data_IF_795331179090
#
_entry.id   IF_795331179090
#
_cell.length_a   1.000
_cell.length_b   1.000
_cell.length_c   1.000
_cell.angle_alpha   90.00
_cell.angle_beta   90.00
_cell.angle_gamma   90.00
#
_symmetry.space_group_name_H-M   'P 1'
#
loop_
_entity.id
_entity.type
_entity.pdbx_description
1 polymer ?
#
# COMPACT_ATOMS: atom_id res chain seq x y z
N UNK A 1 -30.74 49.44 42.37
CA UNK A 1 -29.60 50.07 43.59
C UNK A 1 -28.19 48.89 44.21
N UNK A 2 -27.91 48.42 43.76
CA UNK A 2 -26.83 47.15 43.85
C UNK A 2 -25.80 47.98 45.39
N UNK A 3 -25.87 47.38 46.45
CA UNK A 3 -25.35 47.43 48.00
C UNK A 3 -24.82 46.05 48.01
N UNK A 4 -23.24 46.26 47.94
CA UNK A 4 -22.66 45.08 48.50
C UNK A 4 -21.99 45.24 49.60
N UNK A 5 -22.59 44.18 50.51
CA UNK A 5 -22.15 43.92 51.89
C UNK A 5 -20.53 42.83 52.25
N UNK A 6 -19.50 43.09 52.27
CA UNK A 6 -18.98 41.57 52.76
C UNK A 6 -19.31 40.84 53.58
N UNK A 7 -19.31 39.69 53.55
CA UNK A 7 -19.10 38.11 54.66
C UNK A 7 -20.48 38.05 54.76
N UNK A 8 -20.65 36.88 53.95
CA UNK A 8 -21.94 35.93 53.90
C UNK A 8 -22.41 35.45 53.10
N UNK A 9 -22.78 34.62 52.85
CA UNK A 9 -23.38 33.28 51.44
C UNK A 9 -25.06 33.08 52.03
N UNK A 10 -25.86 33.65 51.48
CA UNK A 10 -27.61 33.20 51.62
C UNK A 10 -27.58 32.02 50.81
N UNK A 11 -27.91 30.98 51.61
CA UNK A 11 -28.05 30.12 51.04
C UNK A 11 -30.01 30.09 51.07
N UNK A 12 -31.06 29.98 50.37
CA UNK A 12 -32.83 30.43 50.63
C UNK A 12 -32.97 28.73 50.23
N UNK A 13 -33.26 28.07 51.13
CA UNK A 13 -34.19 26.81 51.25
C UNK A 13 -35.74 27.23 51.44
N UNK A 14 -36.30 26.99 50.54
CA UNK A 14 -37.80 27.02 51.01
C UNK A 14 -38.23 25.93 51.70
N UNK A 15 -38.97 26.71 52.71
CA UNK A 15 -39.74 26.54 53.83
C UNK A 15 -39.15 26.96 55.43
N UNK A 16 -39.85 27.97 55.44
CA UNK A 16 -40.17 28.68 56.93
C UNK A 16 -38.87 27.89 58.20
N UNK A 17 -37.97 28.32 58.51
CA UNK A 17 -37.54 28.81 59.56
C UNK A 17 -36.22 29.48 58.90
N UNK A 18 -35.93 30.35 59.77
CA UNK A 18 -34.10 31.00 60.14
C UNK A 18 -33.25 30.19 60.95
N UNK A 19 -32.57 29.69 60.82
CA UNK A 19 -31.33 29.03 61.78
C UNK A 19 -30.82 29.73 61.07
N UNK A 20 -29.89 31.04 62.27
CA UNK A 20 -28.37 31.35 62.03
C UNK A 20 -27.06 30.81 62.59
N UNK A 21 -26.66 30.02 61.97
CA UNK A 21 -25.38 29.30 62.08
C UNK A 21 -24.09 30.03 62.29
N UNK A 22 -23.94 30.46 63.15
CA UNK A 22 -22.45 31.52 63.81
C UNK A 22 -21.77 30.38 63.95
N UNK A 23 -20.46 30.52 62.38
CA UNK A 23 -19.25 29.51 62.21
C UNK A 23 -18.39 30.51 62.95
N UNK A 24 -17.54 29.36 64.20
CA UNK A 24 -16.81 30.60 64.95
C UNK A 24 -15.37 31.20 63.95
N UNK A 25 -14.23 31.45 64.03
CA UNK A 25 -13.32 31.80 63.09
C UNK A 25 -12.24 30.90 63.17
N UNK A 26 -11.99 30.20 61.94
CA UNK A 26 -10.80 29.20 62.20
C UNK A 26 -9.65 29.43 62.04
N UNK A 27 -8.75 29.55 62.90
CA UNK A 27 -7.45 29.87 63.08
C UNK A 27 -6.61 29.47 62.30
N UNK A 28 -6.23 30.00 61.14
CA UNK A 28 -5.27 29.71 59.87
C UNK A 28 -4.35 29.58 60.32
N UNK A 29 -3.43 28.25 60.73
CA UNK A 29 -2.20 28.04 60.84
C UNK A 29 -1.40 28.24 59.48
N UNK A 30 0.20 28.94 59.11
CA UNK A 30 0.48 29.48 58.27
C UNK A 30 0.63 27.85 57.57
N UNK A 31 -0.34 26.74 56.94
CA UNK A 31 0.62 25.85 55.91
C UNK A 31 1.15 26.18 54.60
N UNK A 32 0.80 27.09 54.19
CA UNK A 32 2.15 27.68 53.20
C UNK A 32 2.99 27.45 52.20
N UNK A 33 3.82 27.39 53.46
CA UNK A 33 5.52 27.67 53.36
C UNK A 33 5.48 26.32 52.90
N UNK A 34 5.11 24.88 53.41
CA UNK A 34 5.37 23.35 53.15
C UNK A 34 4.69 23.15 51.57
N UNK A 35 3.95 24.11 51.14
CA UNK A 35 3.21 24.00 50.08
C UNK A 35 4.16 24.19 48.72
N UNK A 36 4.81 25.50 49.17
CA UNK A 36 5.89 26.23 47.64
C UNK A 36 6.92 25.17 47.98
N UNK A 37 7.80 24.57 49.14
CA UNK A 37 9.05 23.98 48.64
C UNK A 37 8.43 22.41 47.86
N UNK A 38 7.54 21.65 47.89
CA UNK A 38 6.77 20.30 47.63
C UNK A 38 6.43 20.67 45.95
N UNK A 39 6.46 22.17 45.30
CA UNK A 39 5.66 23.00 43.97
C UNK A 39 7.50 22.67 43.26
N UNK A 40 8.61 23.05 44.05
CA UNK A 40 9.53 22.99 42.89
C UNK A 40 10.23 21.86 42.95
N UNK A 41 10.20 20.19 43.88
CA UNK A 41 10.60 19.00 43.26
C UNK A 41 10.05 18.51 42.15
N UNK A 42 8.55 19.15 42.11
CA UNK A 42 8.18 18.57 40.75
C UNK A 42 8.63 19.04 39.25
N UNK A 43 9.28 20.65 39.03
CA UNK A 43 9.93 20.65 38.21
C UNK A 43 11.32 19.96 37.99
N UNK A 44 11.10 18.88 37.70
CA UNK A 44 11.93 17.41 36.61
C UNK A 44 12.06 18.69 35.66
N UNK A 45 12.91 19.02 34.93
CA UNK A 45 13.27 19.44 33.44
C UNK A 45 13.01 18.33 32.48
N UNK A 46 12.10 17.91 31.95
CA UNK A 46 11.93 17.07 30.57
C UNK A 46 13.45 17.19 29.88
N UNK A 47 14.54 16.74 30.23
CA UNK A 47 15.67 16.45 29.47
C UNK A 47 14.41 16.50 27.89
N UNK A 48 14.36 17.18 27.24
CA UNK A 48 13.70 17.56 25.54
C UNK A 48 15.74 16.80 25.24
N UNK A 49 15.30 15.99 24.35
CA UNK A 49 16.27 15.26 23.49
C UNK A 49 16.12 15.94 22.62
N UNK A 50 16.83 16.82 22.60
CA UNK A 50 17.20 17.86 21.26
C UNK A 50 17.63 16.61 20.54
N UNK A 51 16.85 16.45 18.83
CA UNK A 51 16.81 15.55 18.09
C UNK A 51 18.01 16.06 17.57
N UNK A 52 19.20 15.69 17.58
CA UNK A 52 20.74 15.65 17.31
C UNK A 52 20.30 15.67 15.32
N UNK A 53 21.19 16.42 15.11
CA UNK A 53 21.40 16.77 13.07
C UNK A 53 22.30 16.24 13.04
N UNK A 54 22.12 15.29 12.14
CA UNK A 54 23.53 14.13 12.10
C UNK A 54 23.91 14.70 10.29
N UNK A 55 22.68 14.87 9.48
CA UNK A 55 23.35 15.36 8.39
C UNK A 55 22.60 16.67 7.99
N UNK A 56 23.19 17.33 6.80
CA UNK A 56 22.61 18.34 5.94
C UNK A 56 22.30 18.03 4.81
N UNK A 57 21.13 17.95 3.91
CA UNK A 57 21.23 17.78 2.17
C UNK A 57 20.40 18.68 1.83
N UNK A 58 21.16 19.71 0.80
CA UNK A 58 20.68 21.22 0.28
C UNK A 58 19.97 22.03 1.39
N UNK A 59 20.62 21.35 2.93
CA UNK A 59 19.88 22.51 3.88
C UNK A 59 18.98 21.43 4.43
N UNK A 60 18.15 20.90 3.97
CA UNK A 60 17.79 19.69 4.97
C UNK A 60 18.35 19.36 5.95
N UNK A 61 17.52 19.49 7.06
CA UNK A 61 18.28 18.40 8.18
C UNK A 61 17.72 16.93 7.87
N UNK A 62 18.61 16.19 8.63
CA UNK A 62 18.72 14.31 9.06
C UNK A 62 18.58 14.62 10.45
N UNK A 63 17.40 14.38 11.04
CA UNK A 63 18.18 13.58 12.58
C UNK A 63 18.34 12.48 12.92
N UNK A 64 18.99 12.40 14.13
CA UNK A 64 19.25 10.39 14.33
C UNK A 64 18.27 9.99 14.32
N UNK A 65 16.90 10.47 15.03
CA UNK A 65 15.57 9.78 15.15
C UNK A 65 15.02 8.87 13.62
N UNK A 66 15.42 10.29 13.02
CA UNK A 66 14.95 9.94 11.12
C UNK A 66 16.23 8.74 11.17
N UNK A 67 17.02 8.46 11.46
CA UNK A 67 18.01 7.39 10.92
C UNK A 67 17.63 5.96 11.60
N UNK A 68 17.66 6.30 13.06
CA UNK A 68 17.37 5.22 13.55
C UNK A 68 15.77 4.29 13.61
N UNK A 69 14.65 5.71 12.96
CA UNK A 69 13.65 4.41 12.31
C UNK A 69 13.71 3.98 10.76
N UNK A 70 14.74 4.65 10.20
CA UNK A 70 14.92 3.97 9.19
C UNK A 70 15.58 3.10 9.20
N UNK A 71 17.06 2.84 9.99
CA UNK A 71 17.91 1.71 10.34
C UNK A 71 16.27 0.78 10.93
N UNK A 72 15.70 0.76 11.53
CA UNK A 72 14.61 -0.29 12.23
C UNK A 72 13.73 -0.30 10.79
N UNK A 73 13.73 0.54 10.13
CA UNK A 73 12.52 -0.14 9.15
C UNK A 73 12.99 -0.87 7.83
N UNK A 74 14.69 -0.74 7.45
CA UNK A 74 15.15 -1.72 6.44
C UNK A 74 15.35 -2.81 7.16
N UNK A 75 15.74 -2.96 8.50
CA UNK A 75 15.88 -4.07 8.93
C UNK A 75 13.95 -5.20 8.97
N UNK A 76 13.11 -4.56 8.86
CA UNK A 76 11.76 -4.79 8.88
C UNK A 76 11.51 -5.45 7.61
N UNK A 77 12.22 -4.63 6.53
CA UNK A 77 11.06 -4.51 5.40
C UNK A 77 12.57 -6.15 4.56
N UNK A 78 13.83 -5.94 4.87
CA UNK A 78 14.59 -6.80 4.38
C UNK A 78 15.37 -7.54 5.40
N UNK A 79 14.63 -8.04 6.27
CA UNK A 79 14.86 -9.03 7.78
C UNK A 79 16.89 -8.92 7.74
N UNK A 80 17.34 -8.19 7.35
CA UNK A 80 19.01 -8.07 7.50
C UNK A 80 18.94 -6.57 8.56
N UNK A 81 19.68 -6.40 9.28
CA UNK A 81 20.51 -5.80 10.14
C UNK A 81 20.63 -4.41 9.15
N UNK A 82 20.37 -3.38 9.36
CA UNK A 82 20.67 -2.21 8.59
C UNK A 82 22.02 -1.02 9.57
N UNK A 83 22.83 -0.64 8.60
CA UNK A 83 24.24 0.06 9.52
C UNK A 83 23.47 1.64 9.30
N UNK A 84 24.02 2.26 10.66
CA UNK A 84 23.79 3.58 10.21
C UNK A 84 24.06 4.04 9.27
N UNK A 85 25.08 3.89 8.47
CA UNK A 85 24.99 4.72 6.88
C UNK A 85 24.29 4.11 5.75
N UNK A 86 23.53 3.07 5.93
CA UNK A 86 23.03 2.94 5.20
C UNK A 86 21.98 3.31 5.46
N UNK A 87 20.90 3.58 6.29
CA UNK A 87 20.05 4.37 6.59
C UNK A 87 20.12 5.80 6.19
N UNK A 88 21.26 6.58 6.61
CA UNK A 88 21.28 7.72 6.40
C UNK A 88 21.66 7.85 4.52
N UNK A 89 22.47 7.26 4.06
CA UNK A 89 21.96 7.30 2.56
C UNK A 89 20.78 7.27 2.30
N UNK A 90 20.27 6.16 2.76
CA UNK A 90 18.77 5.61 2.28
C UNK A 90 17.93 7.54 2.55
N UNK A 91 18.31 7.86 3.54
CA UNK A 91 17.17 9.08 3.70
C UNK A 91 18.02 10.16 2.83
N UNK A 92 19.06 10.46 2.97
CA UNK A 92 19.52 11.29 1.64
C UNK A 92 19.12 11.29 0.14
N UNK A 93 18.82 10.07 -0.17
CA UNK A 93 18.56 9.74 -1.68
C UNK A 93 17.43 10.01 -1.54
N UNK A 94 16.02 10.20 -0.28
CA UNK A 94 14.49 10.27 -0.12
C UNK A 94 15.00 12.06 -0.43
N UNK A 95 15.55 12.56 -0.12
CA UNK A 95 15.81 13.95 0.33
C UNK A 95 15.68 14.46 -1.62
N UNK A 96 16.77 14.04 -1.77
CA UNK A 96 17.13 14.21 -3.38
C UNK A 96 15.86 13.96 -4.33
N UNK A 97 15.62 13.23 -3.98
CA UNK A 97 14.84 12.68 -5.37
C UNK A 97 13.39 13.53 -4.67
N UNK A 98 12.94 13.84 -3.97
CA UNK A 98 11.77 14.84 -3.65
C UNK A 98 11.74 15.94 -3.91
N UNK A 99 13.48 16.34 -3.92
CA UNK A 99 13.68 17.74 -3.74
C UNK A 99 14.09 17.59 -5.60
N UNK A 100 14.27 16.93 -6.24
CA UNK A 100 14.69 17.01 -8.15
C UNK A 100 13.11 17.31 -8.12
N UNK A 101 12.40 15.88 -8.13
CA UNK A 101 10.84 15.90 -8.51
C UNK A 101 9.97 17.46 -8.24
N UNK A 102 9.95 18.26 -7.23
CA UNK A 102 9.55 19.32 -7.15
C UNK A 102 9.93 20.21 -7.85
N UNK A 103 11.44 20.71 -8.18
CA UNK A 103 11.85 21.05 -9.54
C UNK A 103 11.65 20.80 -11.34
N UNK A 104 10.69 19.90 -11.16
CA UNK A 104 9.58 19.51 -12.54
C UNK A 104 8.19 19.72 -12.31
N UNK A 105 8.02 20.16 -10.74
CA UNK A 105 6.48 20.34 -10.35
C UNK A 105 6.09 19.29 -10.74
N UNK A 106 6.67 18.04 -10.01
CA UNK A 106 5.86 17.00 -9.63
C UNK A 106 5.38 16.87 -8.00
N UNK A 107 4.52 16.76 -8.01
CA UNK A 107 3.64 17.00 -6.57
C UNK A 107 3.01 15.46 -6.29
N UNK A 108 3.26 15.17 -4.94
CA UNK A 108 2.84 14.03 -4.85
C UNK A 108 0.98 14.16 -3.83
N UNK A 109 0.06 13.78 -4.06
CA UNK A 109 -0.50 14.24 -2.69
C UNK A 109 -0.42 13.37 -2.01
N UNK A 110 -1.13 13.86 -0.45
CA UNK A 110 -1.19 12.94 0.52
C UNK A 110 -2.10 11.78 0.61
N UNK A 111 -3.01 12.01 -0.08
CA UNK A 111 -3.90 10.62 -0.91
C UNK A 111 -3.42 9.34 -1.57
N UNK A 112 -2.50 10.21 -2.27
CA UNK A 112 -1.75 9.19 -3.50
C UNK A 112 -1.01 8.21 -2.24
N UNK A 113 -0.44 8.97 -1.22
CA UNK A 113 0.36 7.86 -0.38
C UNK A 113 -0.62 7.83 0.55
N UNK A 114 -1.42 8.05 0.95
CA UNK A 114 -2.05 7.05 1.73
C UNK A 114 -3.06 5.67 1.13
N UNK A 115 -3.17 5.93 -0.15
CA UNK A 115 -3.55 4.99 -0.99
C UNK A 115 -2.37 3.72 -1.11
N UNK A 116 -1.34 4.38 -1.29
CA UNK A 116 -0.08 3.48 -1.30
C UNK A 116 -0.08 2.62 -0.15
N UNK A 117 0.07 3.87 1.24
CA UNK A 117 0.42 3.04 2.16
C UNK A 117 -0.84 1.73 2.79
N UNK A 118 -2.03 2.05 2.24
CA UNK A 118 -3.20 1.29 2.43
C UNK A 118 -2.31 0.02 0.84
N UNK A 119 -2.36 0.32 -0.09
CA UNK A 119 -1.54 -1.10 -0.72
C UNK A 119 -0.77 -1.91 -0.27
N UNK A 120 -0.16 -1.47 0.22
CA UNK A 120 1.06 -2.24 1.68
C UNK A 120 0.00 -3.21 2.10
N UNK A 121 -0.49 -2.49 3.03
CA UNK A 121 -1.18 -2.96 3.91
C UNK A 121 -2.20 -4.62 3.55
N UNK A 122 -2.88 -3.91 2.32
CA UNK A 122 -3.52 -4.82 1.74
C UNK A 122 -2.57 -5.98 0.93
N UNK A 123 -1.50 -6.06 0.52
CA UNK A 123 -0.78 -6.62 0.21
C UNK A 123 -0.13 -8.14 1.24
N UNK A 124 0.12 -7.55 2.14
CA UNK A 124 0.78 -8.12 3.43
C UNK A 124 -0.80 -8.63 4.10
N UNK A 125 -2.10 -8.48 3.84
CA UNK A 125 -3.14 -9.18 4.28
C UNK A 125 -3.70 -8.50 5.63
N UNK A 126 -3.94 -7.19 5.82
CA UNK A 126 -3.63 -6.52 7.14
C UNK A 126 -4.45 -5.62 6.81
N UNK A 127 -4.90 -4.24 7.98
CA UNK A 127 -5.75 -2.94 7.86
C UNK A 127 -4.25 -2.12 8.05
N UNK A 128 -4.67 -0.79 7.49
CA UNK A 128 -3.70 0.30 7.72
C UNK A 128 -3.16 0.58 9.46
N UNK A 129 -3.76 0.37 10.13
CA UNK A 129 -3.98 0.28 11.96
C UNK A 129 -2.81 -0.83 12.34
N UNK A 130 -3.18 -1.57 12.19
CA UNK A 130 -1.99 -3.11 12.37
C UNK A 130 -1.15 -2.86 11.69
N UNK A 131 -0.91 -2.61 10.19
CA UNK A 131 0.64 -1.72 9.90
C UNK A 131 1.27 -1.15 10.72
N UNK A 132 0.69 0.36 11.05
CA UNK A 132 1.58 1.33 11.67
C UNK A 132 1.69 0.64 12.80
N UNK A 133 0.60 0.10 13.85
CA UNK A 133 1.23 -0.74 14.94
C UNK A 133 2.60 -1.66 15.13
N UNK A 134 2.94 -2.56 13.56
CA UNK A 134 3.83 -3.56 13.45
C UNK A 134 5.07 -2.61 13.49
N UNK A 135 5.22 -1.60 12.63
CA UNK A 135 6.07 -0.39 12.69
C UNK A 135 6.31 0.02 13.62
N UNK A 136 5.73 0.44 14.26
CA UNK A 136 5.80 1.05 15.59
C UNK A 136 6.50 -0.08 16.99
N UNK A 137 5.83 -1.03 17.11
CA UNK A 137 6.40 -2.13 17.83
C UNK A 137 8.03 -2.86 16.86
N UNK A 138 7.96 -2.78 15.53
CA UNK A 138 9.68 -2.72 15.13
C UNK A 138 10.75 -1.52 15.70
N UNK A 139 10.08 -0.60 16.06
CA UNK A 139 11.07 0.90 16.40
C UNK A 139 11.16 1.78 15.42
N UNK A 140 10.20 1.69 14.48
CA UNK A 140 10.11 2.75 13.37
C UNK A 140 8.73 3.69 13.33
N UNK A 141 8.39 4.25 12.44
CA UNK A 141 7.11 5.10 12.23
C UNK A 141 6.35 4.36 11.17
N UNK A 142 4.63 4.91 10.90
CA UNK A 142 4.73 4.89 9.87
C UNK A 142 4.28 6.47 8.94
N UNK A 143 5.05 7.24 9.56
CA UNK A 143 5.27 8.80 8.43
C UNK A 143 6.87 8.23 7.86
N UNK A 144 7.77 7.33 8.74
CA UNK A 144 9.14 7.15 7.64
C UNK A 144 8.52 6.15 6.45
N UNK A 145 7.47 5.29 6.87
CA UNK A 145 7.09 4.81 5.59
C UNK A 145 6.26 5.46 4.34
N UNK A 146 5.29 6.51 4.67
CA UNK A 146 4.32 7.73 4.10
C UNK A 146 5.66 8.05 3.67
N UNK A 147 6.67 8.50 4.23
CA UNK A 147 7.99 9.48 3.37
C UNK A 147 8.51 9.06 2.25
N UNK A 148 9.34 7.38 2.43
CA UNK A 148 9.52 6.50 1.57
C UNK A 148 8.55 6.63 0.24
N UNK A 149 7.24 6.30 0.53
CA UNK A 149 6.22 5.99 -0.49
C UNK A 149 5.85 7.10 -1.31
N UNK A 150 5.93 8.65 -0.83
CA UNK A 150 6.36 10.29 -1.18
C UNK A 150 7.14 9.83 -2.19
N UNK A 151 8.53 9.63 -2.10
CA UNK A 151 9.89 9.99 -2.82
C UNK A 151 9.68 8.56 -3.61
N UNK A 152 9.55 7.79 -3.62
CA UNK A 152 9.01 6.75 -4.73
C UNK A 152 7.98 6.90 -5.42
N UNK A 153 7.28 7.47 -5.37
CA UNK A 153 6.01 7.97 -6.53
C UNK A 153 6.61 9.16 -7.02
N UNK A 154 7.25 9.90 -6.49
CA UNK A 154 7.88 11.59 -7.31
C UNK A 154 8.65 11.06 -7.77
N UNK A 155 10.21 9.95 -7.69
CA UNK A 155 10.75 9.66 -8.27
C UNK A 155 10.21 8.98 -9.36
N UNK A 156 9.93 7.87 -9.53
CA UNK A 156 8.96 7.26 -10.35
C UNK A 156 8.48 7.78 -11.25
N UNK A 157 7.71 8.72 -11.35
CA UNK A 157 6.98 9.98 -11.93
C UNK A 157 8.12 11.04 -12.50
N UNK A 158 9.16 11.06 -12.34
CA UNK A 158 10.10 12.15 -12.42
C UNK A 158 11.03 11.53 -13.77
N UNK A 159 11.41 9.97 -13.61
CA UNK A 159 12.44 9.41 -13.81
C UNK A 159 11.43 8.91 -15.37
N UNK A 160 10.13 8.19 -15.31
CA UNK A 160 9.27 8.14 -16.12
C UNK A 160 9.04 9.36 -17.47
N UNK A 161 8.71 10.13 -16.94
CA UNK A 161 8.30 11.25 -17.39
C UNK A 161 9.75 11.60 -18.26
N UNK A 162 10.93 12.11 -17.94
CA UNK A 162 12.38 13.04 -18.21
C UNK A 162 12.93 11.42 -19.07
N UNK A 163 12.56 10.11 -19.01
CA UNK A 163 13.56 9.18 -20.08
C UNK A 163 12.25 8.60 -21.03
N UNK A 164 11.37 8.85 -20.78
CA UNK A 164 9.73 7.90 -21.73
C UNK A 164 10.60 7.65 -22.81
N UNK A 165 11.29 8.21 -23.94
CA UNK A 165 11.83 7.74 -25.30
C UNK A 165 13.19 6.60 -25.14
N UNK A 166 13.85 6.59 -23.78
CA UNK A 166 14.64 5.82 -24.12
C UNK A 166 14.08 4.64 -23.41
N UNK A 167 13.42 4.42 -22.12
CA UNK A 167 12.40 3.49 -21.97
C UNK A 167 11.81 2.53 -22.63
N UNK A 168 11.37 2.91 -23.81
CA UNK A 168 10.54 2.14 -24.78
C UNK A 168 11.24 1.24 -25.31
N UNK A 169 10.35 0.18 -25.20
CA UNK A 169 11.09 -1.53 -25.68
C UNK A 169 10.61 -1.35 -26.71
N UNK A 170 11.35 -1.99 -27.63
CA UNK A 170 11.00 -2.25 -29.51
C UNK A 170 11.06 -3.49 -29.45
N UNK A 171 9.82 -4.04 -29.97
CA UNK A 171 9.31 -5.33 -30.46
C UNK A 171 10.51 -5.88 -30.73
N UNK A 172 11.87 -5.47 -31.99
CA UNK A 172 12.74 -6.10 -32.45
C UNK A 172 13.74 -6.77 -31.22
N UNK A 173 13.73 -5.64 -29.93
CA UNK A 173 14.68 -5.88 -28.60
C UNK A 173 14.37 -7.18 -27.86
N UNK A 174 12.79 -7.44 -28.28
CA UNK A 174 12.26 -8.71 -26.97
C UNK A 174 12.51 -9.62 -27.96
N UNK A 175 12.28 -9.85 -29.68
CA UNK A 175 12.42 -10.98 -30.26
C UNK A 175 14.11 -11.45 -30.12
N UNK A 176 14.82 -10.34 -29.97
CA UNK A 176 16.82 -10.32 -30.27
C UNK A 176 16.68 -11.32 -28.46
N UNK A 177 15.88 -10.87 -27.42
CA UNK A 177 16.37 -11.67 -25.98
C UNK A 177 15.39 -12.86 -26.44
N UNK A 178 14.34 -13.17 -26.95
CA UNK A 178 14.03 -14.61 -27.11
C UNK A 178 15.13 -15.13 -27.70
N UNK A 179 15.58 -14.94 -28.86
CA UNK A 179 16.98 -15.52 -29.49
C UNK A 179 17.41 -16.23 -28.46
N UNK A 180 18.16 -15.43 -27.90
CA UNK A 180 19.48 -15.98 -26.79
C UNK A 180 18.66 -16.81 -25.89
N UNK A 181 17.32 -17.16 -25.42
CA UNK A 181 16.59 -18.00 -24.84
C UNK A 181 15.98 -19.16 -25.36
N UNK A 182 15.80 -19.36 -26.48
CA UNK A 182 15.37 -20.42 -27.19
C UNK A 182 15.72 -21.71 -26.71
N UNK A 183 16.91 -21.93 -25.71
CA UNK A 183 17.11 -23.22 -25.28
C UNK A 183 16.12 -23.82 -24.48
N UNK A 184 14.95 -23.32 -23.89
CA UNK A 184 14.14 -23.24 -23.39
C UNK A 184 12.51 -22.99 -23.29
N UNK A 185 12.67 -22.11 -24.61
CA UNK A 185 11.06 -21.88 -25.12
C UNK A 185 10.04 -23.05 -26.04
N UNK A 186 9.64 -24.05 -25.10
CA UNK A 186 8.97 -25.50 -25.88
C UNK A 186 7.49 -24.79 -26.67
N UNK A 187 6.94 -23.89 -26.16
CA UNK A 187 5.70 -23.55 -26.56
C UNK A 187 5.45 -21.70 -26.51
N UNK A 188 6.43 -21.26 -27.59
CA UNK A 188 5.86 -19.23 -27.78
C UNK A 188 4.46 -18.93 -28.67
N UNK A 189 4.00 -19.90 -27.99
CA UNK A 189 2.47 -19.67 -28.83
C UNK A 189 1.61 -18.38 -28.13
N UNK A 190 0.88 -17.28 -28.23
CA UNK A 190 0.46 -16.89 -27.26
C UNK A 190 -1.32 -17.00 -27.92
N UNK A 191 -2.32 -16.62 -27.35
CA UNK A 191 -3.66 -17.07 -27.93
C UNK A 191 -4.41 -16.48 -27.14
N UNK A 192 -5.78 -15.85 -28.31
CA UNK A 192 -6.71 -14.89 -27.99
C UNK A 192 -7.63 -16.08 -27.87
N UNK A 193 -8.50 -15.80 -26.21
CA UNK A 193 -9.60 -16.58 -25.75
C UNK A 193 -10.99 -15.80 -25.87
N UNK A 194 -12.09 -16.22 -26.45
CA UNK A 194 -13.00 -15.46 -26.95
C UNK A 194 -14.13 -16.50 -25.76
N UNK A 195 -14.40 -15.81 -24.73
CA UNK A 195 -15.10 -16.26 -23.88
C UNK A 195 -16.54 -15.95 -23.27
N UNK A 196 -17.27 -16.59 -22.67
CA UNK A 196 -18.62 -15.90 -21.51
C UNK A 196 -18.67 -16.02 -20.51
N UNK A 197 -18.28 -15.14 -19.66
CA UNK A 197 -18.52 -15.48 -18.07
C UNK A 197 -20.15 -15.78 -17.58
N UNK A 198 -20.18 -17.05 -17.06
CA UNK A 198 -21.56 -17.88 -16.38
C UNK A 198 -21.21 -17.73 -14.63
N UNK A 199 -22.02 -17.24 -14.19
CA UNK A 199 -21.99 -16.98 -12.75
C UNK A 199 -23.50 -17.03 -11.80
N UNK A 200 -23.32 -18.74 -11.24
CA UNK A 200 -24.61 -19.21 -10.48
C UNK A 200 -24.37 -17.86 -9.30
N UNK A 201 -25.42 -17.13 -8.97
CA UNK A 201 -25.32 -16.05 -8.03
C UNK A 201 -25.64 -16.56 -6.80
N UNK A 202 -25.21 -16.17 -5.85
CA UNK A 202 -24.86 -15.99 -4.29
C UNK A 202 -25.42 -14.67 -3.88
N UNK A 203 -26.44 -14.92 -3.14
CA UNK A 203 -26.36 -13.63 -2.66
C UNK A 203 -25.44 -13.39 -1.50
N UNK A 204 -25.08 -11.85 -1.22
CA UNK A 204 -23.98 -11.32 -0.25
C UNK A 204 -24.72 -11.71 0.88
N UNK A 205 -23.67 -12.44 1.56
CA UNK A 205 -23.61 -12.58 3.31
C UNK A 205 -24.26 -13.91 3.68
N UNK A 206 -24.55 -14.65 2.44
CA UNK A 206 -24.47 -16.19 2.71
C UNK A 206 -23.65 -16.93 3.16
N UNK A 207 -23.98 -18.27 3.85
CA UNK A 207 -22.98 -19.02 4.72
C UNK A 207 -22.62 -19.69 3.50
N UNK A 208 -20.77 -20.14 3.86
CA UNK A 208 -20.32 -20.95 2.94
C UNK A 208 -20.68 -21.81 2.13
N UNK A 209 -21.72 -22.65 2.89
CA UNK A 209 -22.62 -23.86 2.76
C UNK A 209 -23.15 -23.59 1.03
N UNK A 210 -23.74 -22.30 1.21
CA UNK A 210 -24.62 -21.60 -0.21
C UNK A 210 -23.42 -21.81 -0.91
N UNK A 211 -22.37 -21.42 -1.21
CA UNK A 211 -21.27 -21.28 -2.40
C UNK A 211 -21.24 -22.60 -2.41
N UNK A 212 -20.79 -23.73 -1.77
CA UNK A 212 -20.52 -25.42 -2.11
C UNK A 212 -21.59 -26.10 -2.50
N UNK A 213 -23.10 -25.60 -2.51
CA UNK A 213 -24.02 -26.01 -3.09
C UNK A 213 -23.80 -25.88 -4.14
N UNK A 214 -24.12 -24.48 -4.82
CA UNK A 214 -23.39 -23.91 -6.14
C UNK A 214 -22.71 -24.27 -6.95
N UNK A 215 -21.63 -24.46 -6.07
CA UNK A 215 -20.23 -25.49 -6.98
C UNK A 215 -20.41 -26.29 -7.54
N UNK A 216 -21.60 -27.57 -6.14
CA UNK A 216 -21.86 -28.50 -7.10
C UNK A 216 -22.95 -28.56 -8.18
N UNK A 217 -23.88 -27.48 -8.32
CA UNK A 217 -24.73 -26.82 -9.41
C UNK A 217 -23.89 -26.49 -10.90
N UNK A 218 -23.04 -25.70 -10.48
CA UNK A 218 -21.88 -25.12 -11.60
C UNK A 218 -21.03 -26.60 -11.92
N UNK A 219 -20.53 -27.40 -11.06
CA UNK A 219 -19.81 -28.70 -11.73
C UNK A 219 -20.93 -29.84 -12.54
N UNK A 220 -22.48 -29.96 -12.11
CA UNK A 220 -23.63 -30.57 -12.93
C UNK A 220 -23.76 -29.53 -14.06
N UNK A 221 -23.45 -28.21 -14.37
CA UNK A 221 -23.83 -27.60 -15.45
C UNK A 221 -22.29 -27.76 -15.95
N UNK A 222 -21.48 -27.61 -15.68
CA UNK A 222 -20.09 -28.22 -16.84
C UNK A 222 -19.81 -29.29 -17.38
N UNK A 223 -20.61 -30.53 -16.70
CA UNK A 223 -20.41 -31.98 -17.30
C UNK A 223 -21.42 -32.27 -18.24
N UNK A 224 -22.55 -30.79 -18.90
CA UNK A 224 -23.47 -30.76 -19.74
C UNK A 224 -23.23 -29.48 -20.73
N UNK A 225 -22.19 -28.75 -20.55
CA UNK A 225 -22.24 -28.03 -21.53
C UNK A 225 -20.59 -28.00 -22.18
N UNK A 226 -21.59 -28.63 -23.71
CA UNK A 226 -20.41 -29.46 -24.12
C UNK A 226 -20.45 -28.55 -25.94
N UNK A 227 -20.96 -27.49 -25.77
CA UNK A 227 -20.56 -26.29 -27.19
C UNK A 227 -21.48 -25.10 -26.37
N UNK A 228 -20.55 -23.79 -26.87
CA UNK A 228 -21.31 -22.57 -26.79
C UNK A 228 -22.82 -22.17 -26.96
N UNK A 229 -22.92 -23.11 -28.27
CA UNK A 229 -24.37 -22.31 -28.71
C UNK A 229 -25.23 -22.82 -27.84
N UNK A 230 -25.60 -24.08 -27.84
CA UNK A 230 -26.54 -25.05 -27.12
C UNK A 230 -26.70 -24.46 -25.23
N UNK A 231 -24.63 -24.46 -24.85
CA UNK A 231 -24.66 -24.46 -23.52
C UNK A 231 -25.07 -23.36 -22.82
N UNK A 232 -24.87 -22.04 -23.76
CA UNK A 232 -24.96 -20.82 -23.07
C UNK A 232 -26.39 -20.63 -23.30
N UNK A 233 -27.57 -21.22 -24.43
CA UNK A 233 -29.03 -21.21 -24.30
C UNK A 233 -28.99 -21.90 -22.99
N UNK A 234 -28.94 -23.23 -22.67
CA UNK A 234 -29.32 -23.89 -21.64
C UNK A 234 -28.96 -23.46 -20.07
N UNK A 235 -28.28 -22.53 -20.37
CA UNK A 235 -27.50 -22.32 -18.88
C UNK A 235 -27.84 -20.63 -18.80
N UNK A 236 -28.43 -19.94 -19.71
CA UNK A 236 -29.70 -18.57 -19.48
C UNK A 236 -31.21 -19.40 -19.07
N UNK A 237 -31.49 -20.91 -19.08
CA UNK A 237 -32.62 -20.70 -18.90
C UNK A 237 -32.67 -21.45 -17.20
N UNK A 238 -31.52 -21.70 -16.75
CA UNK A 238 -31.55 -22.15 -15.25
C UNK A 238 -31.81 -21.08 -14.12
N UNK A 239 -32.37 -21.02 -13.36
CA UNK A 239 -32.63 -20.09 -12.26
C UNK A 239 -31.38 -19.35 -11.46
N UNK A 240 -31.01 -18.25 -10.96
CA UNK A 240 -30.04 -17.43 -10.53
C UNK A 240 -28.56 -18.03 -11.13
N UNK A 241 -28.97 -17.98 -12.43
CA UNK A 241 -27.52 -18.04 -13.77
C UNK A 241 -27.29 -17.11 -14.28
N UNK A 242 -26.50 -16.21 -14.12
CA UNK A 242 -26.00 -14.96 -15.90
C UNK A 242 -25.31 -15.52 -15.86
N UNK A 243 -25.41 -15.63 -17.58
CA UNK A 243 -24.68 -15.65 -18.31
C UNK A 243 -24.12 -13.93 -19.25
N UNK A 244 -22.81 -13.75 -19.00
CA UNK A 244 -22.45 -11.98 -18.88
C UNK A 244 -21.76 -12.44 -21.02
N UNK A 245 -22.06 -10.92 -21.23
CA UNK A 245 -21.27 -10.66 -22.34
C UNK A 245 -20.29 -11.26 -23.01
N UNK A 246 -19.78 -11.56 -24.07
CA UNK A 246 -18.57 -12.02 -24.65
C UNK A 246 -17.15 -11.07 -24.87
N UNK A 247 -16.71 -11.47 -24.19
CA UNK A 247 -15.10 -10.97 -23.28
C UNK A 247 -14.07 -11.88 -24.74
N UNK A 248 -13.37 -11.00 -24.85
CA UNK A 248 -11.88 -11.56 -25.48
C UNK A 248 -11.03 -11.06 -24.14
N UNK A 249 -9.41 -12.03 -24.17
CA UNK A 249 -8.41 -11.37 -23.67
C UNK A 249 -7.21 -12.37 -24.13
N UNK A 250 -6.10 -11.52 -24.42
CA UNK A 250 -5.16 -12.10 -24.86
C UNK A 250 -4.23 -13.31 -23.36
N UNK A 251 -3.76 -14.19 -23.89
CA UNK A 251 -2.91 -14.77 -23.03
C UNK A 251 -1.95 -14.25 -22.01
N UNK A 252 -0.93 -13.28 -22.95
CA UNK A 252 -0.66 -12.22 -21.97
C UNK A 252 -0.78 -11.33 -21.20
N UNK A 253 -1.70 -11.14 -20.91
CA UNK A 253 -2.71 -10.43 -20.48
C UNK A 253 -3.43 -11.19 -18.62
N UNK A 254 -3.23 -12.44 -18.63
CA UNK A 254 -3.60 -13.58 -17.98
C UNK A 254 -2.70 -13.68 -16.72
N UNK A 255 -3.17 -13.56 -15.62
CA UNK A 255 -2.43 -14.59 -15.09
C UNK A 255 -2.27 -16.33 -15.05
N UNK A 256 -0.82 -16.18 -14.86
CA UNK A 256 -0.02 -17.81 -15.14
C UNK A 256 -1.15 -19.11 -14.60
N UNK A 257 -1.63 -18.51 -13.31
CA UNK A 257 -2.76 -19.59 -13.17
C UNK A 257 -3.87 -19.69 -13.74
N UNK A 258 -4.83 -18.39 -14.14
CA UNK A 258 -5.83 -18.71 -15.12
C UNK A 258 -5.39 -18.89 -16.60
N UNK A 259 -4.59 -19.10 -17.30
CA UNK A 259 -4.14 -19.84 -17.54
C UNK A 259 -3.83 -20.67 -18.59
N UNK A 260 -3.30 -21.46 -17.58
CA UNK A 260 -3.00 -22.63 -17.61
C UNK A 260 -4.56 -23.40 -17.32
N UNK A 261 -5.46 -22.66 -16.34
CA UNK A 261 -6.68 -23.48 -16.11
C UNK A 261 -7.72 -22.84 -17.88
N UNK A 262 -7.64 -22.47 -18.31
CA UNK A 262 -7.90 -21.80 -19.87
C UNK A 262 -7.13 -22.47 -20.90
N UNK A 263 -5.89 -22.79 -20.73
CA UNK A 263 -5.74 -24.14 -21.70
C UNK A 263 -5.99 -25.53 -21.55
N UNK A 264 -6.25 -25.66 -20.45
CA UNK A 264 -6.48 -26.94 -19.98
C UNK A 264 -8.20 -27.15 -20.33
N UNK A 265 -9.06 -26.33 -20.89
CA UNK A 265 -9.73 -26.17 -21.31
C UNK A 265 -10.58 -26.14 -22.52
N UNK A 266 -10.63 -27.22 -23.00
CA UNK A 266 -11.61 -27.39 -24.24
C UNK A 266 -12.44 -26.33 -25.15
N UNK A 267 -12.42 -26.14 -26.32
CA UNK A 267 -13.63 -24.71 -26.86
C UNK A 267 -14.83 -25.58 -26.76
N UNK A 268 -15.32 -24.80 -26.28
CA UNK A 268 -17.12 -25.19 -26.09
C UNK A 268 -17.60 -25.77 -24.59
N UNK A 269 -16.34 -25.77 -23.40
CA UNK A 269 -16.56 -26.16 -22.27
C UNK A 269 -16.59 -24.84 -21.28
N UNK A 270 -16.92 -25.47 -20.27
CA UNK A 270 -16.88 -24.43 -19.39
C UNK A 270 -15.09 -24.68 -18.27
N UNK A 271 -14.49 -23.37 -17.42
CA UNK A 271 -13.54 -23.47 -16.74
C UNK A 271 -14.25 -24.85 -15.89
N UNK A 272 -13.25 -24.78 -14.62
CA UNK A 272 -13.55 -25.56 -13.45
C UNK A 272 -14.45 -24.16 -12.54
N UNK A 273 -15.49 -24.53 -11.69
CA UNK A 273 -15.96 -23.59 -11.11
C UNK A 273 -14.94 -22.70 -10.19
N UNK A 274 -15.04 -21.34 -9.76
CA UNK A 274 -14.14 -20.62 -9.02
C UNK A 274 -15.30 -19.73 -7.92
N UNK A 275 -15.08 -19.37 -7.01
CA UNK A 275 -15.66 -18.25 -5.78
C UNK A 275 -15.17 -17.38 -6.45
N UNK A 276 -16.63 -16.06 -6.21
CA UNK A 276 -16.22 -14.54 -6.50
C UNK A 276 -17.13 -14.19 -5.42
N UNK A 277 -16.74 -12.93 -5.19
CA UNK A 277 -17.91 -12.25 -4.28
C UNK A 277 -19.35 -11.82 -5.09
N UNK A 278 -19.59 -12.66 -5.91
CA UNK A 278 -21.12 -12.36 -6.85
C UNK A 278 -21.39 -13.74 -6.44
N UNK A 279 -20.75 -14.88 -6.69
CA UNK A 279 -20.67 -16.15 -6.68
C UNK A 279 -20.06 -17.20 -7.13
N UNK A 280 -20.60 -18.25 -7.74
CA UNK A 280 -20.01 -19.02 -8.18
C UNK A 280 -19.61 -19.16 -9.95
N UNK A 281 -18.07 -18.30 -9.92
CA UNK A 281 -18.22 -18.20 -11.71
C UNK A 281 -17.51 -19.10 -13.22
N UNK A 282 -17.83 -19.76 -13.94
CA UNK A 282 -16.87 -20.31 -14.91
C UNK A 282 -16.96 -19.30 -15.88
N UNK A 283 -16.24 -19.71 -16.87
CA UNK A 283 -15.85 -19.29 -18.31
C UNK A 283 -15.92 -20.27 -19.56
N UNK A 284 -17.20 -20.05 -20.24
CA UNK A 284 -17.38 -20.57 -21.20
C UNK A 284 -16.35 -20.72 -22.66
N UNK A 285 -15.59 -21.26 -23.19
CA UNK A 285 -14.14 -20.95 -23.53
C UNK A 285 -15.08 -21.30 -25.53
N UNK A 286 -15.61 -20.20 -25.58
CA UNK A 286 -16.02 -20.31 -27.02
C UNK A 286 -15.04 -20.60 -28.50
N UNK A 287 -14.27 -19.80 -28.32
CA UNK A 287 -13.13 -19.53 -29.39
C UNK A 287 -11.58 -19.40 -28.83
N UNK A 288 -10.87 -20.10 -29.20
CA UNK A 288 -9.11 -19.92 -28.95
C UNK A 288 -8.12 -19.18 -30.43
N UNK A 289 -8.59 -18.68 -30.59
CA UNK A 289 -7.10 -18.28 -31.79
C UNK A 289 -5.27 -17.93 -31.20
N UNK A 290 -4.75 -18.64 -32.53
CA UNK A 290 -3.48 -18.49 -32.24
C UNK A 290 -3.10 -17.22 -32.64
N UNK A 291 -2.27 -16.24 -31.37
CA UNK A 291 -1.14 -15.29 -31.55
C UNK A 291 0.39 -15.47 -32.36
N UNK A 292 0.49 -14.79 -32.97
CA UNK A 292 2.60 -14.60 -32.45
C UNK A 292 2.86 -13.51 -32.15
N UNK A 293 2.11 -12.51 -31.96
CA UNK A 293 2.30 -11.18 -31.33
C UNK A 293 1.62 -11.44 -29.62
N UNK A 294 2.40 -10.67 -28.85
CA UNK A 294 2.41 -10.39 -27.48
C UNK A 294 1.75 -11.71 -26.80
N UNK A 295 2.80 -12.87 -27.03
CA UNK A 295 2.99 -14.01 -26.05
C UNK A 295 2.89 -13.15 -24.46
N UNK A 296 3.13 -14.21 -23.34
CA UNK A 296 3.18 -14.70 -22.00
C UNK A 296 4.87 -13.79 -22.52
N UNK A 297 5.60 -14.90 -23.02
CA UNK A 297 7.03 -14.58 -22.49
C UNK A 297 7.34 -13.43 -22.91
N UNK A 298 6.44 -12.73 -24.31
CA UNK A 298 7.30 -11.37 -24.93
C UNK A 298 7.20 -10.53 -23.95
N UNK A 299 5.92 -10.51 -23.36
CA UNK A 299 5.47 -9.62 -22.28
C UNK A 299 6.20 -9.42 -21.05
N UNK A 300 7.04 -10.93 -20.65
CA UNK A 300 7.43 -10.90 -18.98
C UNK A 300 9.20 -10.42 -19.77
N UNK A 301 9.84 -10.42 -20.72
CA UNK A 301 10.70 -9.72 -21.41
C UNK A 301 10.98 -8.72 -21.30
N UNK A 302 9.74 -8.11 -22.11
CA UNK A 302 9.41 -6.42 -22.15
C UNK A 302 9.43 -5.97 -20.63
N UNK A 303 8.88 -6.45 -19.70
CA UNK A 303 8.92 -5.79 -18.13
C UNK A 303 10.30 -6.16 -17.58
N UNK A 304 10.58 -7.17 -17.89
CA UNK A 304 12.07 -6.92 -17.44
C UNK A 304 13.08 -6.47 -18.02
N UNK A 305 13.06 -6.14 -19.39
CA UNK A 305 14.27 -4.72 -20.19
C UNK A 305 13.42 -3.72 -19.66
N UNK A 306 11.96 -3.42 -19.27
CA UNK A 306 11.92 -2.21 -19.23
C UNK A 306 11.94 -1.62 -17.44
N UNK A 307 12.10 -2.98 -16.50
CA UNK A 307 12.55 -2.45 -15.57
C UNK A 307 14.14 -2.39 -15.31
N UNK A 308 14.57 -3.25 -15.90
CA UNK A 308 16.24 -2.80 -15.85
C UNK A 308 16.47 -1.57 -16.79
N UNK A 309 16.25 -1.18 -17.58
CA UNK A 309 16.56 0.19 -18.18
C UNK A 309 15.94 1.30 -17.35
N UNK A 310 14.60 1.15 -16.64
CA UNK A 310 14.90 2.16 -15.44
C UNK A 310 15.66 1.94 -14.64
N UNK A 311 15.75 1.11 -13.93
CA UNK A 311 16.39 1.16 -12.97
C UNK A 311 18.22 1.52 -13.21
N UNK A 312 18.97 1.03 -13.98
CA UNK A 312 20.04 1.87 -14.52
C UNK A 312 19.94 3.77 -14.78
N UNK A 313 18.28 3.93 -15.63
CA UNK A 313 18.66 5.67 -15.57
C UNK A 313 17.57 6.06 -14.19
N UNK A 314 17.38 5.52 -13.52
CA UNK A 314 17.14 5.83 -12.19
C UNK A 314 18.40 6.29 -11.22
N UNK A 315 19.32 4.90 -11.26
CA UNK A 315 20.64 4.91 -10.91
C UNK A 315 21.45 5.94 -10.91
N UNK A 316 22.11 5.58 -12.24
CA UNK A 316 22.74 7.02 -12.94
C UNK A 316 22.20 8.47 -12.59
N UNK A 317 21.11 8.85 -12.81
CA UNK A 317 20.34 10.02 -12.35
C UNK A 317 20.34 10.46 -11.20
N UNK A 318 20.49 9.15 -10.05
CA UNK A 318 20.21 9.71 -8.54
C UNK A 318 21.82 10.28 -8.24
N UNK A 319 22.64 9.31 -8.19
CA UNK A 319 24.26 9.17 -8.47
C UNK A 319 24.82 10.63 -9.02
N UNK A 320 24.34 11.44 -9.75
CA UNK A 320 24.70 12.72 -10.65
C UNK A 320 23.75 13.33 -9.63
N UNK A 321 22.70 13.29 -8.91
CA UNK A 321 22.04 14.62 -8.07
C UNK A 321 22.94 14.24 -6.52
N UNK A 322 23.66 13.25 -6.61
CA UNK A 322 24.27 13.37 -5.23
C UNK A 322 25.63 13.47 -5.39
N UNK A 323 26.23 14.07 -6.68
CA UNK A 323 27.64 14.73 -6.63
C UNK A 323 27.52 16.35 -6.54
N UNK A 324 26.19 16.76 -7.01
CA UNK A 324 25.64 17.65 -7.34
C UNK A 324 24.89 18.46 -5.86
N UNK A 325 25.28 17.40 -5.59
CA UNK A 325 23.83 18.05 -4.07
C UNK A 325 25.42 18.93 -3.01
N UNK A 326 24.73 19.28 -1.96
CA UNK A 326 25.58 19.61 -0.77
C UNK A 326 25.33 19.03 0.37
N UNK A 327 25.97 18.16 0.72
CA UNK A 327 25.46 17.11 1.60
C UNK A 327 27.01 17.25 2.90
N UNK A 328 26.48 18.07 4.07
CA UNK A 328 27.20 18.41 4.92
C UNK A 328 26.70 17.14 6.30
N UNK A 329 27.51 16.67 7.01
CA UNK A 329 27.68 15.32 7.67
C UNK A 329 28.32 16.21 9.26
N UNK A 330 27.02 16.70 10.21
CA UNK A 330 27.87 17.34 11.44
C UNK A 330 28.15 15.78 12.62
N UNK A 331 28.31 15.13 12.73
CA UNK A 331 28.47 13.65 13.04
C UNK A 331 30.16 13.06 12.15
N UNK A 332 30.67 12.64 12.82
CA UNK A 332 31.81 12.01 12.39
C UNK A 332 30.95 10.15 12.05
N UNK A 333 31.43 9.73 10.59
CA UNK A 333 31.12 8.42 10.50
C UNK A 333 31.89 7.74 11.76
N UNK A 334 30.61 6.72 12.68
CA UNK A 334 31.64 5.86 12.98
C UNK A 334 31.96 4.62 11.79
N UNK A 335 33.34 4.75 12.26
CA UNK A 335 34.21 4.11 11.56
C UNK A 335 34.00 2.17 11.65
#
# INVERSE_FOLDING_TARGET
>A
MRAWTKGGQRIIVEGEQEVIVQIPPRTYRPVAANLLAAAIMLAVPSIARSQQVVAFVNGQPITTLDVEHRSKFIQLSTKKPATRKEALDSLIDEILEITEAKHFSIEVSDSDVDNSYAGVATRMGIDTQKLTQILVSAGSSGDTLKRRLRAQIAWTSLVRGRYKASLEIREKDIEAQLDLHKSEAKNNVGYEYIMRPVVLIVPRGSPDAAYEARKRDAEALRGRFLNCNDGIAFARALPDVAVRDQVSKYSADLAQQLREILDGTAIGHLTPPETTAEGVQMFAICDKKETKSDTPEMREIRDQMLQEKFGAKAKRYLENLRRQAMIEYKMPEDK
#
